data_IF_546595687183
#
_entry.id   IF_546595687183
#
_cell.length_a   1.000
_cell.length_b   1.000
_cell.length_c   1.000
_cell.angle_alpha   90.00
_cell.angle_beta   90.00
_cell.angle_gamma   90.00
#
_symmetry.space_group_name_H-M   'P 1'
#
loop_
_entity.id
_entity.type
_entity.pdbx_description
1 polymer ?
#
# COMPACT_ATOMS: atom_id res chain seq x y z
N UNK A 1 -8.33 16.74 18.57
CA UNK A 1 -9.34 16.95 17.57
C UNK A 1 -8.96 16.83 16.32
N UNK A 2 -9.60 15.68 15.55
CA UNK A 2 -8.84 15.39 14.51
C UNK A 2 -8.63 16.43 13.17
N UNK A 3 -7.18 16.43 12.62
CA UNK A 3 -6.80 17.47 12.30
C UNK A 3 -7.43 17.45 10.45
N UNK A 4 -7.57 16.45 10.40
CA UNK A 4 -8.33 16.15 8.37
C UNK A 4 -9.59 16.89 8.74
N UNK A 5 -9.94 16.82 9.72
CA UNK A 5 -12.10 18.16 9.32
C UNK A 5 -11.44 19.33 9.83
N UNK A 6 -10.41 19.44 10.68
CA UNK A 6 -10.06 20.83 11.06
C UNK A 6 -9.32 21.69 9.72
N UNK A 7 -9.05 20.51 8.75
CA UNK A 7 -8.02 21.20 7.57
C UNK A 7 -8.71 20.81 6.58
N UNK A 8 -10.04 20.62 6.43
CA UNK A 8 -11.02 20.81 5.38
C UNK A 8 -11.42 22.05 4.21
N UNK A 9 -11.18 22.84 5.21
CA UNK A 9 -11.31 24.71 4.29
C UNK A 9 -10.45 25.34 4.43
N UNK A 10 -8.82 24.51 4.63
CA UNK A 10 -7.50 25.23 4.78
C UNK A 10 -6.90 25.33 3.14
N UNK A 11 -6.81 26.56 2.86
CA UNK A 11 -6.96 26.62 1.46
C UNK A 11 -5.43 25.87 0.33
N UNK A 12 -5.43 25.87 -0.83
CA UNK A 12 -3.98 25.33 -1.39
C UNK A 12 -2.86 25.38 -0.98
N UNK A 13 -2.18 24.33 -0.57
CA UNK A 13 -0.39 24.71 -0.01
C UNK A 13 -0.32 25.07 1.22
N UNK A 14 -1.61 24.92 2.18
CA UNK A 14 -1.76 25.12 3.70
C UNK A 14 -0.63 23.56 4.28
N UNK A 15 0.09 23.50 4.69
CA UNK A 15 1.18 22.99 5.37
C UNK A 15 0.66 23.03 6.79
N UNK A 16 0.72 21.37 7.31
CA UNK A 16 0.93 20.87 8.59
C UNK A 16 2.54 19.53 8.45
N UNK A 17 2.61 19.76 10.37
CA UNK A 17 3.69 18.81 10.63
C UNK A 17 3.01 17.22 9.98
N UNK A 18 3.96 16.85 10.02
CA UNK A 18 3.70 15.15 9.44
C UNK A 18 2.98 14.63 10.77
N UNK A 19 4.03 14.56 12.16
CA UNK A 19 4.03 14.07 13.24
C UNK A 19 2.48 13.87 13.92
N UNK A 20 2.31 15.42 13.46
CA UNK A 20 0.49 16.14 13.90
C UNK A 20 -0.63 15.36 13.06
N UNK A 21 -0.31 14.90 11.89
CA UNK A 21 -1.17 14.14 10.28
C UNK A 21 -1.10 12.52 11.08
N UNK A 22 0.14 12.07 11.39
CA UNK A 22 0.09 10.59 11.73
C UNK A 22 -0.57 10.11 13.17
N UNK A 23 -0.53 10.95 13.82
CA UNK A 23 -1.40 11.05 15.04
C UNK A 23 -2.75 11.34 14.94
N UNK A 24 -3.40 11.70 14.12
CA UNK A 24 -4.64 11.96 13.47
C UNK A 24 -5.04 10.70 12.69
N UNK A 25 -4.52 9.86 12.04
CA UNK A 25 -4.92 8.61 11.50
C UNK A 25 -5.78 8.01 11.96
N UNK A 26 -6.51 7.91 11.25
CA UNK A 26 -8.16 6.44 12.10
C UNK A 26 -7.44 5.03 11.65
N UNK A 27 -7.03 4.48 12.72
CA UNK A 27 -6.77 3.10 12.73
C UNK A 27 -8.07 2.36 13.20
N UNK A 28 -8.03 1.27 12.69
CA UNK A 28 -9.28 0.69 12.88
C UNK A 28 -9.16 -0.27 14.50
N UNK A 29 -10.09 -1.17 14.72
CA UNK A 29 -10.01 -1.48 16.19
C UNK A 29 -9.11 -2.47 16.38
N UNK A 30 -7.89 -3.19 14.98
CA UNK A 30 -6.46 -3.64 15.30
C UNK A 30 -5.26 -2.71 15.10
N UNK A 31 -5.64 -1.73 14.86
CA UNK A 31 -4.47 -0.14 14.93
C UNK A 31 -3.95 -0.54 13.37
N UNK A 32 -4.97 -0.87 12.66
CA UNK A 32 -4.66 -1.03 11.05
C UNK A 32 -5.24 0.34 10.28
N UNK A 33 -4.53 0.65 9.16
CA UNK A 33 -5.42 1.79 8.17
C UNK A 33 -5.29 0.56 6.78
N UNK A 34 -6.21 1.00 5.85
CA UNK A 34 -5.63 0.57 4.58
C UNK A 34 -5.00 0.83 4.00
N UNK A 35 -3.97 0.46 3.59
CA UNK A 35 -3.11 1.07 2.59
C UNK A 35 -3.18 0.51 0.92
N UNK A 36 -3.28 1.59 -0.03
CA UNK A 36 -3.25 1.03 -2.04
C UNK A 36 -2.35 1.53 -1.96
N UNK A 37 -1.16 0.19 -2.87
CA UNK A 37 -0.07 0.52 -3.59
C UNK A 37 -0.78 0.60 -5.22
N UNK A 38 -0.23 1.55 -5.86
CA UNK A 38 -0.38 2.02 -7.37
C UNK A 38 0.83 2.40 -7.74
N UNK A 39 0.89 1.85 -8.90
CA UNK A 39 2.04 2.13 -9.89
C UNK A 39 1.98 3.70 -9.88
N UNK A 40 3.42 4.68 -9.95
CA UNK A 40 3.67 5.61 -9.78
C UNK A 40 2.95 6.41 -11.34
N UNK A 41 3.45 5.46 -12.49
CA UNK A 41 3.73 6.25 -13.96
C UNK A 41 2.67 6.04 -14.51
N UNK A 42 1.92 4.55 -14.36
CA UNK A 42 1.31 4.09 -15.04
C UNK A 42 -0.57 3.76 -14.27
N UNK A 43 -0.61 4.24 -13.15
CA UNK A 43 -1.43 4.93 -12.10
C UNK A 43 -2.24 3.07 -11.93
N UNK A 44 -1.68 1.73 -12.44
CA UNK A 44 -2.59 0.68 -12.12
C UNK A 44 -2.20 0.26 -10.50
N UNK A 45 -3.78 0.03 -10.21
CA UNK A 45 -3.62 -0.66 -8.93
C UNK A 45 -2.78 -1.68 -8.56
N UNK A 46 -1.45 -1.95 -8.00
CA UNK A 46 -1.27 -3.58 -7.48
C UNK A 46 -1.88 -4.03 -6.53
N UNK A 47 -1.90 -3.26 -5.42
CA UNK A 47 -2.99 -4.17 -4.19
C UNK A 47 -2.85 -3.83 -3.15
N UNK A 48 -3.99 -4.01 -2.42
CA UNK A 48 -3.84 -3.28 -0.68
C UNK A 48 -3.27 -4.24 0.38
N UNK A 49 -3.11 -3.57 1.20
CA UNK A 49 -2.62 -4.19 2.52
C UNK A 49 -2.69 -3.64 3.60
N UNK A 50 -2.32 -4.07 5.06
CA UNK A 50 -2.66 -3.05 6.08
C UNK A 50 -1.46 -2.95 6.71
N UNK A 51 -1.40 -1.32 7.32
CA UNK A 51 0.08 -0.40 7.87
C UNK A 51 -0.75 -0.55 9.30
N UNK A 52 0.05 -0.34 9.79
CA UNK A 52 -0.16 0.08 11.42
C UNK A 52 1.02 1.28 11.17
N UNK A 53 1.33 1.88 12.66
CA UNK A 53 1.80 3.44 13.06
C UNK A 53 2.87 2.98 12.61
N UNK A 54 3.73 2.11 12.96
CA UNK A 54 5.51 1.55 12.87
C UNK A 54 5.79 1.47 11.06
N UNK A 55 4.61 0.69 10.53
CA UNK A 55 5.04 0.19 9.40
C UNK A 55 4.88 1.63 8.54
N UNK A 56 4.02 2.56 8.85
CA UNK A 56 3.86 3.92 8.10
C UNK A 56 5.28 4.82 7.91
N UNK A 57 5.75 4.92 9.69
CA UNK A 57 7.01 5.47 9.84
C UNK A 57 8.42 4.94 9.07
N UNK A 58 8.27 3.56 9.22
CA UNK A 58 8.87 2.90 8.78
C UNK A 58 9.21 3.06 7.11
N UNK A 59 8.59 3.12 6.46
CA UNK A 59 8.08 3.10 4.84
C UNK A 59 8.04 4.22 4.48
N UNK A 60 8.41 5.74 5.59
CA UNK A 60 8.82 7.11 5.46
C UNK A 60 10.13 7.13 5.65
N UNK A 61 10.52 6.33 6.29
CA UNK A 61 12.00 6.37 6.99
C UNK A 61 13.25 5.67 6.03
N UNK A 62 13.02 4.49 5.06
CA UNK A 62 13.32 3.91 4.49
C UNK A 62 12.99 4.04 3.05
N UNK A 63 11.51 4.68 2.59
CA UNK A 63 12.00 4.64 1.22
C UNK A 63 11.78 3.12 0.52
N UNK A 64 11.49 2.07 1.01
CA UNK A 64 10.96 0.98 1.16
C UNK A 64 9.88 0.88 2.07
N UNK A 65 8.86 0.05 1.12
CA UNK A 65 7.04 0.08 1.65
C UNK A 65 7.17 -1.78 2.31
N UNK A 66 6.82 -0.89 3.80
CA UNK A 66 6.34 -1.85 4.81
C UNK A 66 5.27 -1.91 4.96
N UNK A 67 4.62 -2.86 4.98
CA UNK A 67 2.81 -3.69 5.34
C UNK A 67 3.17 -3.93 7.08
N UNK A 68 1.67 -4.59 7.63
CA UNK A 68 1.68 -5.21 8.67
C UNK A 68 0.82 -6.63 8.21
N UNK A 69 1.58 -7.60 8.20
CA UNK A 69 1.18 -9.25 8.15
C UNK A 69 0.11 -9.57 9.14
N UNK A 70 -1.13 -9.17 9.35
CA UNK A 70 -2.46 -9.86 10.02
C UNK A 70 -2.16 -11.33 10.45
N UNK A 71 -1.43 -12.11 9.52
CA UNK A 71 -1.08 -13.46 9.96
C UNK A 71 0.09 -13.56 10.67
N UNK A 72 1.35 -12.58 10.25
CA UNK A 72 2.80 -13.32 10.88
C UNK A 72 2.35 -12.07 12.31
N UNK A 73 1.31 -11.04 12.32
CA UNK A 73 1.43 -10.04 13.63
C UNK A 73 2.89 -8.94 13.54
N UNK A 74 2.76 -8.96 12.28
CA UNK A 74 4.32 -8.21 12.70
C UNK A 74 4.77 -7.42 10.94
N UNK A 75 5.81 -6.70 10.95
CA UNK A 75 6.21 -6.10 9.89
C UNK A 75 6.75 -6.54 8.75
N UNK A 76 6.44 -6.50 7.78
CA UNK A 76 6.01 -7.42 6.16
C UNK A 76 7.15 -6.28 5.22
N UNK A 77 8.43 -6.08 4.71
CA UNK A 77 8.78 -5.29 3.89
C UNK A 77 8.74 -5.35 2.93
N UNK A 78 7.95 -5.09 1.79
CA UNK A 78 7.56 -5.65 0.23
C UNK A 78 8.80 -6.10 -0.28
N UNK A 79 8.40 -7.48 -0.80
CA UNK A 79 9.79 -7.93 -1.63
C UNK A 79 11.09 -8.67 -0.65
N UNK A 80 11.30 -8.64 0.40
CA UNK A 80 11.90 -8.73 1.68
C UNK A 80 12.81 -10.48 1.17
N UNK A 81 11.38 -11.43 0.81
CA UNK A 81 11.62 -12.73 0.47
C UNK A 81 11.74 -13.20 -1.02
N UNK A 82 11.34 -12.06 -1.55
CA UNK A 82 11.35 -12.19 -3.60
C UNK A 82 12.08 -12.12 -4.13
N UNK A 83 12.72 -10.57 -3.27
CA UNK A 83 13.03 -9.28 -4.57
C UNK A 83 12.34 -8.26 -5.36
N UNK A 84 10.58 -8.57 -5.38
CA UNK A 84 9.96 -7.89 -5.64
C UNK A 84 9.60 -6.78 -5.28
N UNK A 85 10.50 -5.76 -4.81
CA UNK A 85 10.46 -4.51 -3.88
C UNK A 85 9.74 -3.29 -4.71
N UNK A 86 8.71 -3.12 -3.52
CA UNK A 86 7.83 -1.41 -3.92
C UNK A 86 9.09 -0.30 -3.23
N UNK A 87 9.48 0.62 -3.87
CA UNK A 87 10.26 1.73 -3.52
C UNK A 87 9.26 2.91 -3.79
N UNK A 88 8.79 3.72 -2.53
CA UNK A 88 8.05 4.68 -2.56
C UNK A 88 8.30 5.91 -3.27
N UNK A 89 7.31 6.45 -3.75
CA UNK A 89 7.74 7.79 -4.49
C UNK A 89 7.23 8.98 -4.25
N UNK A 90 5.71 8.75 -3.33
CA UNK A 90 5.15 9.78 -2.77
C UNK A 90 4.02 8.70 -1.83
N UNK A 91 3.41 9.49 -0.80
CA UNK A 91 2.25 8.99 -0.13
C UNK A 91 1.29 9.78 0.44
N UNK A 92 -0.04 9.94 -0.14
CA UNK A 92 -0.98 10.87 0.08
C UNK A 92 -2.12 9.95 1.17
N UNK A 93 -2.80 11.07 2.35
CA UNK A 93 -3.52 10.23 3.24
C UNK A 93 -4.91 10.61 2.67
N UNK A 94 -6.24 10.13 2.71
CA UNK A 94 -7.52 10.34 2.05
C UNK A 94 -7.87 11.56 2.78
N UNK A 95 -9.27 12.24 2.32
CA UNK A 95 -10.07 13.08 3.32
C UNK A 95 -10.11 13.26 4.71
N UNK A 96 -10.54 12.11 5.16
CA UNK A 96 -10.54 11.71 6.47
C UNK A 96 -9.59 10.90 7.76
N UNK A 97 -8.69 10.67 6.63
CA UNK A 97 -7.54 9.88 7.33
C UNK A 97 -7.53 8.45 7.73
N UNK A 98 -8.24 7.44 6.86
CA UNK A 98 -8.89 6.31 7.18
C UNK A 98 -8.37 5.43 5.84
N UNK A 99 -7.48 6.24 4.88
CA UNK A 99 -7.20 5.30 3.55
C UNK A 99 -5.45 5.83 3.61
N UNK A 100 -4.82 4.88 3.12
CA UNK A 100 -2.99 5.87 2.47
C UNK A 100 -3.30 5.12 1.31
N UNK A 101 -2.65 5.99 0.41
CA UNK A 101 -2.45 5.86 -0.99
C UNK A 101 -0.76 5.84 -1.25
N UNK A 102 -0.25 5.03 -1.71
CA UNK A 102 0.87 4.72 -1.83
C UNK A 102 1.54 4.83 -3.74
N UNK A 103 1.99 5.93 -4.13
CA UNK A 103 2.33 5.79 -5.34
C UNK A 103 3.57 5.02 -5.17
N UNK A 104 4.12 4.15 -6.15
CA UNK A 104 5.19 3.15 -5.67
C UNK A 104 5.72 3.17 -6.95
N UNK A 105 7.51 2.53 -7.18
CA UNK A 105 7.62 1.83 -8.42
C UNK A 105 8.03 0.64 -7.50
N UNK A 106 7.24 -0.26 -8.52
CA UNK A 106 7.58 -1.67 -8.18
C UNK A 106 8.15 -2.82 -9.28
N UNK A 107 9.46 -3.33 -8.66
CA UNK A 107 10.06 -3.89 -9.47
C UNK A 107 9.71 -5.37 -9.19
N UNK A 108 9.40 -6.31 -10.81
CA UNK A 108 8.24 -7.20 -11.29
C UNK A 108 6.92 -7.43 -10.82
N UNK A 109 6.70 -8.61 -10.57
CA UNK A 109 5.39 -8.86 -9.99
C UNK A 109 5.01 -8.09 -8.71
N UNK A 110 3.94 -7.79 -8.44
CA UNK A 110 3.09 -7.31 -6.86
C UNK A 110 2.70 -8.51 -6.45
N UNK A 111 2.12 -9.27 -6.84
CA UNK A 111 1.42 -10.45 -6.43
C UNK A 111 2.52 -12.12 -6.18
N UNK A 112 2.37 -12.23 -5.23
CA UNK A 112 2.80 -13.88 -4.59
C UNK A 112 2.53 -14.73 -5.88
N UNK A 113 1.35 -14.51 -6.73
CA UNK A 113 0.83 -15.65 -7.52
C UNK A 113 1.91 -15.46 -8.81
N UNK A 114 2.81 -14.56 -9.10
CA UNK A 114 3.46 -14.08 -10.36
C UNK A 114 2.94 -13.38 -11.00
N UNK A 115 1.61 -12.45 -10.19
CA UNK A 115 1.36 -11.48 -11.52
C UNK A 115 1.87 -10.12 -10.88
N UNK A 116 1.17 -9.87 -11.77
CA UNK A 116 1.33 -7.77 -11.89
C UNK A 116 1.20 -7.33 -10.83
N UNK A 117 -0.74 -7.45 -10.71
CA UNK A 117 -1.46 -7.00 -9.50
C UNK A 117 -2.13 -7.88 -8.95
N UNK A 118 -2.56 -7.58 -7.82
CA UNK A 118 -2.99 -8.24 -7.19
C UNK A 118 -5.11 -8.83 -7.08
N UNK A 119 -5.12 -7.96 -8.27
CA UNK A 119 -6.11 -7.60 -9.00
C UNK A 119 -7.08 -8.17 -10.00
N UNK A 120 -6.69 -9.44 -10.58
CA UNK A 120 -6.55 -9.65 -11.58
C UNK A 120 -7.57 -11.23 -11.97
N UNK A 121 -8.91 -11.04 -10.29
CA UNK A 121 -9.77 -11.52 -10.66
C UNK A 121 -10.69 -10.60 -11.31
N UNK A 122 -11.19 -10.98 -12.74
CA UNK A 122 -12.52 -9.76 -12.90
C UNK A 122 -13.79 -10.08 -13.42
N UNK A 123 -14.65 -9.63 -12.53
CA UNK A 123 -15.97 -9.64 -12.85
C UNK A 123 -16.69 -9.43 -14.53
N UNK A 124 -17.02 -10.61 -15.24
CA UNK A 124 -17.67 -10.26 -16.31
C UNK A 124 -19.08 -10.93 -16.86
N UNK A 125 -20.02 -9.95 -16.11
CA UNK A 125 -21.09 -10.70 -16.44
C UNK A 125 -22.31 -11.21 -15.27
N UNK A 126 -22.06 -12.84 -15.23
CA UNK A 126 -22.30 -13.71 -14.36
C UNK A 126 -21.12 -14.45 -14.19
N UNK A 127 -20.36 -14.39 -14.55
CA UNK A 127 -18.84 -15.28 -14.37
C UNK A 127 -17.49 -14.34 -13.87
N UNK A 128 -16.60 -15.03 -13.33
CA UNK A 128 -15.35 -14.83 -12.72
C UNK A 128 -14.59 -14.82 -13.81
N UNK A 129 -14.02 -14.03 -14.23
CA UNK A 129 -12.49 -14.57 -14.90
C UNK A 129 -11.35 -14.44 -14.68
N UNK A 130 -10.29 -15.22 -14.87
CA UNK A 130 -8.63 -14.58 -14.22
C UNK A 130 -8.24 -13.99 -15.24
N UNK A 131 -7.83 -12.67 -14.97
CA UNK A 131 -6.96 -12.26 -16.55
C UNK A 131 -5.60 -12.07 -15.57
N UNK A 132 -4.67 -11.65 -16.85
CA UNK A 132 -3.17 -11.21 -16.36
C UNK A 132 -2.65 -12.44 -16.42
N UNK A 133 -0.95 -12.20 -16.57
CA UNK A 133 -0.16 -13.25 -17.12
C UNK A 133 0.28 -13.17 -15.92
N UNK A 134 1.04 -14.40 -15.54
CA UNK A 134 2.16 -15.00 -14.77
C UNK A 134 3.22 -14.74 -15.04
N UNK A 135 3.86 -13.37 -14.93
CA UNK A 135 4.92 -13.06 -15.19
C UNK A 135 6.18 -13.75 -14.64
N UNK A 136 6.19 -13.98 -13.56
CA UNK A 136 7.71 -15.08 -12.82
C UNK A 136 6.25 -16.23 -11.66
N UNK A 137 7.21 -17.65 -12.13
CA UNK A 137 5.89 -18.69 -11.82
C UNK A 137 6.04 -18.61 -9.78
N UNK A 138 5.09 -18.62 -8.91
CA UNK A 138 5.60 -18.32 -8.06
C UNK A 138 6.79 -19.37 -6.99
N UNK A 139 6.84 -20.62 -8.26
CA UNK A 139 8.10 -21.43 -7.62
C UNK A 139 9.63 -20.69 -7.85
N UNK A 140 9.74 -19.97 -8.84
CA UNK A 140 10.64 -18.90 -9.24
C UNK A 140 10.75 -17.70 -8.30
N UNK A 141 9.55 -17.65 -7.71
CA UNK A 141 9.61 -16.03 -6.63
C UNK A 141 10.31 -16.45 -5.66
N UNK A 142 10.62 -17.72 -5.28
CA UNK A 142 10.71 -17.83 -3.83
C UNK A 142 12.00 -19.33 -4.00
N UNK A 143 12.79 -19.55 -4.94
CA UNK A 143 13.64 -20.05 -5.07
C UNK A 143 14.80 -19.15 -4.03
N UNK A 144 15.66 -20.01 -3.23
CA UNK A 144 16.55 -19.33 -2.75
C UNK A 144 17.62 -20.21 -3.79
#
# INVERSE_FOLDING_TARGET
>A
MNQFKANERKPQGFTVPLEEMLGSIKFNEQGLVPAIAQQHDTREVLMMAWMNLDALKETLATGQVCYWSRSRKGLWRKGESSGQVQKLISLALDCDGDTVLLQVDQTGPACHTGRRHCFFYEVAEDQVQIQGEVLISPEDLYKK
#
